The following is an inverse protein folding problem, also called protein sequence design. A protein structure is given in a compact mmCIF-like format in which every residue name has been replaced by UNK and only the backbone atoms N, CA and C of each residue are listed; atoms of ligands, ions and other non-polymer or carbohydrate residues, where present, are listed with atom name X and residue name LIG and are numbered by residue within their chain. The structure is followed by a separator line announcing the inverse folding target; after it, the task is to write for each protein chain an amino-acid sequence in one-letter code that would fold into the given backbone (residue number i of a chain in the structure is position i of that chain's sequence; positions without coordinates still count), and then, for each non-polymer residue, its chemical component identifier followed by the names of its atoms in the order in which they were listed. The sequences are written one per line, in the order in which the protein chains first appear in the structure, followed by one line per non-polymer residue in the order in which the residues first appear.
data_IF_401948190113
#
_entry.id   IF_401948190113
#
_cell.length_a   1.000
_cell.length_b   1.000
_cell.length_c   1.000
_cell.angle_alpha   90.00
_cell.angle_beta   90.00
_cell.angle_gamma   90.00
#
_symmetry.space_group_name_H-M   'P 1'
#
loop_
_entity.id
_entity.type
_entity.pdbx_description
1 polymer ?
#
# COMPACT_ATOMS: atom_id res chain seq x y z
N UNK A 1 -3.33 11.04 -7.03
CA UNK A 1 -2.36 12.22 -6.94
C UNK A 1 -1.31 11.79 -5.56
N UNK A 2 -0.92 10.32 -5.96
CA UNK A 2 -0.08 9.52 -4.66
C UNK A 2 1.40 8.97 -5.14
N UNK A 3 1.82 10.12 -6.04
CA UNK A 3 3.39 9.65 -7.03
C UNK A 3 4.37 11.09 -6.42
N UNK A 4 3.79 11.96 -4.79
CA UNK A 4 4.61 12.73 -4.56
C UNK A 4 4.69 12.59 -3.41
N UNK A 5 5.70 12.52 -2.26
CA UNK A 5 5.73 13.07 -1.24
C UNK A 5 6.66 14.35 -1.42
N UNK A 6 6.43 15.68 -0.83
CA UNK A 6 7.31 17.05 -1.11
C UNK A 6 7.65 17.67 -2.51
N UNK A 7 7.04 16.91 -3.26
CA UNK A 7 6.84 17.42 -5.11
C UNK A 7 7.66 16.88 -5.63
N UNK A 8 8.71 15.54 -5.12
CA UNK A 8 9.57 14.66 -5.45
C UNK A 8 8.90 13.26 -6.42
N UNK A 9 9.34 12.67 -7.29
CA UNK A 9 8.86 11.14 -7.68
C UNK A 9 8.79 10.83 -6.56
N UNK A 10 8.00 9.71 -6.05
CA UNK A 10 8.58 8.78 -5.08
C UNK A 10 9.94 7.49 -6.01
N UNK A 11 10.68 7.27 -5.55
CA UNK A 11 11.44 6.27 -6.18
C UNK A 11 11.54 4.96 -5.21
N UNK A 12 11.39 3.81 -5.76
CA UNK A 12 10.72 2.70 -4.81
C UNK A 12 11.88 2.33 -3.36
N UNK A 13 13.45 2.80 -3.64
CA UNK A 13 14.11 3.09 -2.93
C UNK A 13 13.30 3.68 -1.28
N UNK A 14 13.12 5.13 -2.14
CA UNK A 14 12.58 6.17 -1.12
C UNK A 14 11.53 4.83 -0.05
N UNK A 15 10.58 4.49 -0.68
CA UNK A 15 9.47 3.87 0.15
C UNK A 15 9.93 2.66 0.74
N UNK A 16 11.26 2.06 0.43
CA UNK A 16 11.43 0.64 1.18
C UNK A 16 12.03 1.47 2.64
N UNK A 17 12.84 2.94 2.29
CA UNK A 17 13.57 3.30 3.97
C UNK A 17 12.88 4.17 4.55
N UNK A 18 11.33 4.61 3.88
CA UNK A 18 10.40 4.80 4.61
C UNK A 18 9.45 3.68 5.18
N UNK A 19 9.77 2.67 5.30
CA UNK A 19 8.76 1.92 5.43
C UNK A 19 9.70 1.01 7.03
N UNK A 20 10.66 0.90 7.01
CA UNK A 20 11.89 0.46 7.79
C UNK A 20 11.84 1.63 8.76
N UNK A 21 12.16 2.90 8.31
CA UNK A 21 11.65 3.48 9.40
C UNK A 21 10.65 3.90 10.12
N UNK A 22 9.25 3.40 9.74
CA UNK A 22 7.82 3.00 10.40
C UNK A 22 7.62 2.54 11.37
N UNK A 23 8.35 1.02 10.61
CA UNK A 23 8.33 -0.15 11.24
C UNK A 23 8.84 -0.26 12.39
N UNK A 24 10.09 0.43 12.33
CA UNK A 24 11.31 1.14 13.61
C UNK A 24 10.60 1.89 14.83
N UNK A 25 10.08 3.01 14.56
CA UNK A 25 9.05 3.97 15.02
C UNK A 25 7.92 2.99 15.78
N UNK A 26 7.47 1.98 14.94
CA UNK A 26 6.22 1.27 15.74
C UNK A 26 6.32 0.69 16.66
N UNK A 27 7.92 -0.40 16.38
CA UNK A 27 8.70 -1.00 17.03
C UNK A 27 8.64 -0.39 18.58
N UNK A 28 9.52 0.65 18.58
CA UNK A 28 9.39 1.97 19.83
C UNK A 28 8.30 2.29 20.38
N UNK A 29 7.60 2.91 19.92
CA UNK A 29 6.13 3.18 20.36
C UNK A 29 5.29 2.01 20.88
N UNK A 30 5.35 1.09 20.57
CA UNK A 30 4.93 -0.36 20.74
C UNK A 30 5.74 -0.93 22.59
N UNK A 31 7.32 -0.58 22.57
CA UNK A 31 8.04 -1.15 23.37
C UNK A 31 7.67 -0.41 24.86
N UNK A 32 7.36 1.12 24.55
CA UNK A 32 6.68 2.23 25.34
C UNK A 32 5.70 1.86 26.08
N UNK A 33 4.74 1.14 25.19
CA UNK A 33 3.63 1.02 25.44
C UNK A 33 3.30 0.03 26.89
N UNK A 34 2.58 0.05 27.34
CA UNK A 34 1.78 -0.59 28.89
C UNK A 34 1.65 -2.70 28.32
N UNK A 35 1.36 -3.06 29.01
CA UNK A 35 1.25 -4.52 28.21
C UNK A 35 -0.10 -4.65 27.96
N UNK A 36 -0.96 -4.25 28.54
CA UNK A 36 -2.71 -3.23 27.85
C UNK A 36 -3.08 -3.16 26.89
N UNK A 37 -1.95 -1.89 26.35
CA UNK A 37 -1.58 -1.13 25.33
C UNK A 37 -1.33 -1.86 23.99
N UNK A 38 -0.50 -2.74 24.63
CA UNK A 38 0.47 -3.23 23.52
C UNK A 38 -0.41 -4.65 22.99
N UNK A 39 -1.11 -5.14 24.11
CA UNK A 39 -2.05 -6.21 23.99
C UNK A 39 -3.39 -5.47 22.85
N UNK A 40 -3.78 -4.22 23.33
CA UNK A 40 -4.65 -3.65 22.11
C UNK A 40 -4.35 -3.29 20.83
N UNK A 41 -2.80 -2.80 20.68
CA UNK A 41 -2.11 -2.44 19.25
C UNK A 41 -2.11 -3.59 18.73
N UNK A 42 -1.69 -5.07 19.33
CA UNK A 42 -1.15 -6.32 18.51
C UNK A 42 -2.33 -6.62 18.07
N UNK A 43 -3.83 -6.78 18.69
CA UNK A 43 -4.98 -7.62 18.46
C UNK A 43 -6.07 -6.92 17.04
N UNK A 44 -6.31 -5.50 17.63
CA UNK A 44 -7.33 -4.40 17.40
C UNK A 44 -6.44 -3.85 16.13
N UNK A 45 -5.18 -2.80 16.01
CA UNK A 45 -4.92 -2.17 15.34
C UNK A 45 -3.78 -2.91 14.22
N UNK A 46 -3.06 -3.63 14.60
CA UNK A 46 -2.22 -4.59 13.38
C UNK A 46 -2.58 -5.64 12.65
N UNK A 47 -3.81 -6.05 13.19
CA UNK A 47 -4.54 -7.40 13.06
C UNK A 47 -5.95 -6.53 11.75
N UNK A 48 -5.84 -5.29 12.30
CA UNK A 48 -6.99 -4.67 11.21
C UNK A 48 -6.57 -4.04 10.21
N UNK A 49 -5.23 -3.35 10.26
CA UNK A 49 -4.54 -2.90 9.32
C UNK A 49 -3.70 -3.29 8.80
N UNK A 50 -3.37 -4.72 9.24
CA UNK A 50 -2.46 -5.91 8.21
C UNK A 50 -3.26 -6.67 7.62
N UNK A 51 -4.69 -6.41 7.26
CA UNK A 51 -5.91 -7.48 6.51
C UNK A 51 -5.89 -6.75 5.36
N UNK A 52 -5.27 -7.88 4.35
CA UNK A 52 -5.88 -7.71 3.32
C UNK A 52 -7.05 -6.88 2.31
N UNK A 53 -8.61 -7.48 2.83
CA UNK A 53 -9.45 -6.49 3.03
C UNK A 53 -9.28 -5.31 2.66
N UNK A 54 -8.46 -4.88 4.07
CA UNK A 54 -7.94 -2.98 4.24
C UNK A 54 -6.91 -2.56 3.17
N UNK A 55 -6.02 -3.40 2.83
CA UNK A 55 -5.45 -2.92 1.46
C UNK A 55 -7.12 -2.85 0.36
N UNK A 56 -7.07 -3.58 0.22
CA UNK A 56 -7.67 -3.98 -1.49
C UNK A 56 -9.10 -2.45 -1.09
N UNK A 57 -9.45 -2.48 -0.08
CA UNK A 57 -10.94 -1.19 0.20
C UNK A 57 -9.95 -0.34 -0.08
N UNK A 58 -8.90 0.33 0.51
CA UNK A 58 -8.10 1.60 0.02
C UNK A 58 -7.45 1.78 -1.26
N UNK A 59 -7.34 0.77 -1.89
CA UNK A 59 -7.38 0.75 -3.89
C UNK A 59 -8.65 1.15 -4.12
N UNK A 60 -9.17 0.44 -4.01
CA UNK A 60 -10.83 0.49 -4.76
C UNK A 60 -11.49 2.09 -4.53
N UNK A 61 -11.14 2.42 -2.90
CA UNK A 61 -11.71 3.27 -2.59
C UNK A 61 -11.28 4.91 -2.89
N UNK A 62 -9.80 5.42 -3.20
CA UNK A 62 -9.11 6.23 -3.12
C UNK A 62 -8.86 6.74 -1.99
N UNK A 63 -9.42 6.26 -1.12
CA UNK A 63 -9.53 6.92 0.33
C UNK A 63 -8.04 7.87 0.89
N UNK A 64 -8.54 9.01 1.30
CA UNK A 64 -7.26 10.23 1.23
C UNK A 64 -6.37 9.33 3.34
N UNK A 65 -5.21 9.67 3.12
CA UNK A 65 -4.30 8.89 4.15
C UNK A 65 -5.49 9.36 5.75
N UNK A 66 -5.65 10.46 5.43
CA UNK A 66 -6.58 11.64 6.75
C UNK A 66 -7.96 10.93 6.93
N UNK A 67 -8.67 10.37 5.78
CA UNK A 67 -9.85 9.86 5.96
C UNK A 67 -9.36 8.01 6.87
N UNK A 68 -8.55 7.63 6.15
CA UNK A 68 -7.85 6.19 6.66
C UNK A 68 -7.75 6.29 8.19
N UNK A 69 -6.72 7.30 8.65
CA UNK A 69 -6.40 7.04 9.68
C UNK A 69 -7.67 7.43 10.41
N UNK A 70 -8.24 8.62 10.20
CA UNK A 70 -9.99 8.96 10.94
C UNK A 70 -10.88 7.73 10.98
N UNK A 71 -11.14 7.11 10.16
CA UNK A 71 -12.06 6.16 10.29
C UNK A 71 -11.41 4.75 11.20
N UNK A 72 -10.29 4.49 11.07
CA UNK A 72 -9.51 3.40 11.85
C UNK A 72 -9.47 4.23 13.48
N UNK A 73 -9.10 5.40 13.47
CA UNK A 73 -9.52 6.06 15.28
C UNK A 73 -10.50 5.85 15.38
N UNK A 74 -11.97 6.53 14.53
CA UNK A 74 -13.50 6.34 15.04
C UNK A 74 -13.64 4.79 15.37
N UNK A 75 -13.20 3.76 14.60
CA UNK A 75 -13.56 2.79 14.69
C UNK A 75 -12.79 1.62 15.96
N UNK A 76 -11.86 2.22 16.88
CA UNK A 76 -11.21 1.81 17.43
C UNK A 76 -10.88 2.68 18.92
N UNK A 77 -11.76 3.98 18.93
CA UNK A 77 -11.84 4.47 20.06
C UNK A 77 -12.95 4.32 21.24
N UNK A 78 -13.95 3.21 20.84
CA UNK A 78 -14.24 2.47 22.02
C UNK A 78 -12.85 1.89 22.66
N UNK A 79 -12.08 1.55 22.54
CA UNK A 79 -11.10 0.35 22.89
C UNK A 79 -10.10 1.26 23.43
N UNK A 80 -9.89 2.30 23.23
CA UNK A 80 -9.01 3.24 23.85
C UNK A 80 -9.38 4.01 24.98
N UNK A 81 -10.69 3.80 25.49
CA UNK A 81 -11.47 4.60 25.92
C UNK A 81 -10.77 3.95 28.00
N UNK A 82 -10.44 3.12 27.86
CA UNK A 82 -9.95 1.88 29.16
C UNK A 82 -8.79 2.42 29.04
N UNK A 83 -7.86 3.60 28.26
CA UNK A 83 -6.41 3.57 28.56
C UNK A 83 -6.11 4.80 29.03
N UNK A 84 -5.17 4.75 29.97
CA UNK A 84 -4.98 6.37 30.66
C UNK A 84 -4.69 7.87 29.09
N UNK A 85 -4.65 8.85 29.54
CA UNK A 85 -4.87 10.01 28.58
C UNK A 85 -3.48 10.03 27.67
N UNK A 86 -2.19 9.61 28.30
CA UNK A 86 -0.95 9.35 27.96
C UNK A 86 -0.93 8.51 26.85
N UNK A 87 -1.72 6.89 27.43
CA UNK A 87 -1.15 6.17 26.74
C UNK A 87 -2.43 6.24 25.55
N UNK A 88 -3.78 7.02 25.48
CA UNK A 88 -4.41 7.13 24.45
C UNK A 88 -3.89 7.92 23.30
N UNK A 89 -3.18 9.26 23.48
CA UNK A 89 -1.55 9.70 22.56
C UNK A 89 -1.03 8.75 21.78
N UNK A 90 -0.26 7.84 22.47
CA UNK A 90 0.51 6.93 22.17
C UNK A 90 -0.17 5.87 21.07
N UNK A 91 -1.65 5.42 21.50
CA UNK A 91 -2.02 4.25 20.53
C UNK A 91 -2.81 5.18 19.53
N UNK A 92 -3.45 6.36 19.06
CA UNK A 92 -3.54 7.18 18.27
C UNK A 92 -2.25 7.61 17.13
N UNK A 93 -1.00 7.46 18.05
CA UNK A 93 0.10 7.59 16.87
C UNK A 93 0.60 6.20 16.31
N UNK A 94 0.23 5.50 16.98
CA UNK A 94 0.95 3.87 16.60
C UNK A 94 -0.35 3.56 15.35
N UNK A 95 -1.42 4.11 15.42
CA UNK A 95 -2.62 3.51 14.62
C UNK A 95 -1.99 4.66 13.35
N UNK A 96 -2.07 5.32 13.42
CA UNK A 96 -0.93 6.46 12.27
C UNK A 96 0.02 5.82 11.24
N UNK A 97 0.62 6.01 12.25
CA UNK A 97 1.94 4.80 11.61
C UNK A 97 2.19 3.44 11.15
N UNK A 98 0.70 2.79 11.68
CA UNK A 98 0.25 1.61 10.84
C UNK A 98 -0.40 1.46 9.62
N UNK A 99 -1.09 2.87 9.72
CA UNK A 99 -1.58 2.91 8.27
C UNK A 99 -1.00 3.57 7.07
N UNK A 100 -0.36 4.46 7.97
CA UNK A 100 0.86 5.19 6.96
C UNK A 100 1.77 4.04 6.46
N UNK A 101 2.46 2.84 7.50
CA UNK A 101 3.13 1.39 6.63
C UNK A 101 2.65 0.91 5.97
N UNK A 102 1.09 0.78 6.02
CA UNK A 102 0.54 -0.05 5.29
C UNK A 102 0.04 0.58 4.02
N UNK A 103 -0.05 1.81 3.45
CA UNK A 103 0.14 2.74 2.84
C UNK A 103 1.01 2.71 2.14
N UNK A 104 2.17 2.38 1.96
CA UNK A 104 3.54 2.20 1.72
C UNK A 104 3.95 1.11 1.28
N UNK A 105 3.19 0.14 2.29
CA UNK A 105 3.41 -1.00 1.37
C UNK A 105 2.52 -1.52 -0.10
N UNK A 106 1.25 -1.02 0.34
CA UNK A 106 0.33 -0.98 -1.10
C UNK A 106 1.06 -0.36 -2.25
N UNK A 107 1.77 0.65 -1.90
CA UNK A 107 2.58 1.56 -3.05
C UNK A 107 3.87 0.37 -3.41
N UNK A 108 4.47 -0.39 -2.86
CA UNK A 108 5.42 -1.55 -3.26
C UNK A 108 4.68 -2.30 -3.63
N UNK A 109 3.79 -2.83 -3.53
CA UNK A 109 2.94 -4.07 -4.34
C UNK A 109 2.52 -3.65 -5.55
N UNK A 110 1.86 -2.27 -5.98
CA UNK A 110 1.48 -1.95 -6.53
C UNK A 110 2.79 -1.78 -7.78
N UNK A 111 3.80 -0.81 -7.64
CA UNK A 111 4.89 -1.14 -8.69
C UNK A 111 5.37 -2.15 -8.90
N UNK A 112 5.78 -3.03 -8.11
CA UNK A 112 6.07 -4.59 -8.42
C UNK A 112 4.88 -5.80 -9.28
N UNK A 113 3.59 -5.89 -8.74
CA UNK A 113 2.89 -5.58 -9.99
C UNK A 113 2.80 -5.36 -11.54
N UNK A 114 3.40 -4.22 -11.30
CA UNK A 114 2.98 -3.24 -12.78
C UNK A 114 4.94 -3.52 -13.44
N UNK A 115 5.82 -3.57 -12.01
CA UNK A 115 6.89 -4.77 -13.30
C UNK A 115 6.73 -6.35 -13.69
N UNK A 116 5.74 -7.15 -12.82
CA UNK A 116 5.18 -8.24 -13.42
C UNK A 116 5.10 -8.04 -14.68
N UNK A 117 3.80 -7.41 -14.54
CA UNK A 117 2.86 -7.54 -15.66
C UNK A 117 3.20 -6.91 -16.96
N UNK A 118 4.26 -6.11 -17.04
CA UNK A 118 4.83 -5.28 -18.35
C UNK A 118 5.74 -6.06 -19.71
N UNK A 119 6.34 -7.25 -18.19
CA UNK A 119 6.98 -8.13 -19.36
C UNK A 119 6.50 -9.09 -19.96
N UNK A 120 5.42 -9.75 -19.56
CA UNK A 120 4.23 -10.41 -20.72
C UNK A 120 3.35 -9.36 -21.47
N UNK A 121 3.23 -8.48 -20.89
CA UNK A 121 2.75 -7.42 -21.94
C UNK A 121 3.31 -7.30 -23.17
N UNK A 122 4.55 -6.33 -23.15
CA UNK A 122 5.83 -6.28 -24.21
C UNK A 122 5.32 -7.62 -25.06
N UNK A 123 5.90 -8.73 -24.51
CA UNK A 123 5.93 -10.08 -25.20
C UNK A 123 4.84 -10.59 -26.10
N UNK A 124 3.70 -10.53 -25.41
CA UNK A 124 2.35 -10.21 -26.38
C UNK A 124 2.36 -9.07 -27.37
N UNK A 125 2.46 -7.81 -27.47
CA UNK A 125 2.46 -7.10 -27.67
C UNK A 125 3.40 -6.94 -29.39
N UNK A 126 4.28 -7.26 -29.25
CA UNK A 126 5.25 -7.70 -29.83
C UNK A 126 5.29 -9.22 -30.64
N UNK A 127 4.55 -9.90 -30.33
CA UNK A 127 4.39 -11.21 -30.94
C UNK A 127 3.01 -10.89 -31.78
N UNK A 128 1.78 -10.09 -31.69
CA UNK A 128 0.58 -9.59 -32.37
C UNK A 128 1.04 -8.55 -33.05
N UNK A 129 2.25 -7.76 -33.33
CA UNK A 129 2.67 -7.39 -34.23
C UNK A 129 3.47 -7.87 -35.51
N UNK A 130 4.04 -9.03 -34.71
CA UNK A 130 4.93 -9.61 -35.92
C UNK A 130 3.27 -10.50 -36.55
N UNK A 131 2.65 -11.41 -35.88
CA UNK A 131 1.85 -11.80 -36.66
C UNK A 131 0.84 -10.95 -37.26
N UNK A 132 0.77 -9.25 -37.17
CA UNK A 132 0.03 -8.55 -38.17
C UNK A 132 0.94 -8.54 -39.55
N UNK A 133 2.17 -8.63 -39.85
CA UNK A 133 2.86 -7.64 -40.59
C UNK A 133 2.80 -9.26 -41.16
N UNK A 134 3.20 -10.64 -40.80
CA UNK A 134 3.24 -11.57 -41.36
C UNK A 134 1.82 -11.74 -42.14
N UNK A 135 0.63 -11.63 -41.79
CA UNK A 135 -0.73 -11.45 -42.12
C UNK A 135 -0.58 -10.39 -43.60
N UNK A 136 -0.20 -9.03 -43.31
CA UNK A 136 -0.31 -8.11 -44.57
C UNK A 136 1.02 -8.97 -45.73
N UNK A 137 1.63 -9.65 -45.64
CA UNK A 137 2.33 -9.53 -46.26
C UNK A 137 1.74 -11.01 -46.79
N UNK A 138 1.17 -12.09 -46.48
CA UNK A 138 0.34 -12.86 -46.90
C UNK A 138 -0.87 -12.82 -47.72
N UNK A 139 -1.57 -11.42 -47.63
CA UNK A 139 -2.52 -10.86 -48.04
C UNK A 139 -2.11 -10.03 -49.25
N UNK A 140 -1.22 -9.47 -49.35
CA UNK A 140 -0.37 -8.56 -50.44
C UNK A 140 -0.14 -10.03 -51.37
N UNK A 141 0.81 -11.20 -51.29
CA UNK A 141 1.30 -11.92 -51.68
C UNK A 141 -0.15 -12.88 -52.73
N UNK A 142 -1.27 -13.15 -51.99
CA UNK A 142 -2.54 -13.76 -52.30
C UNK A 142 -2.87 -12.76 -53.48
N UNK A 143 -3.41 -11.61 -53.06
CA UNK A 143 -3.68 -10.67 -54.37
C UNK A 143 -2.76 -10.18 -55.09
N UNK A 144 -1.80 -10.20 -55.10
CA UNK A 144 -0.60 -9.55 -56.63
C UNK A 144 -0.63 -11.49 -57.43
N UNK A 145 -1.29 -12.20 -56.93
CA UNK A 145 -1.37 -13.41 -58.13
C UNK A 145 -2.63 -14.14 -58.68
#
# INVERSE_FOLDING_TARGET
MLTRIEGQPLLIEDLLVRREELSEELGATMAAASPEARKLLKKRVLKRCLSLRFLLRQYLRRESLDQLISAVGIALKPAAKSLSAYEQGNFFSAIEKAVTMRRVDALIYLHQSLKLWLAPHVILTSLMLALMIVHIIQVIYFLAR
#
